data_IF_015175142515
#
_entry.id   IF_015175142515
#
_cell.length_a   1.000
_cell.length_b   1.000
_cell.length_c   1.000
_cell.angle_alpha   90.00
_cell.angle_beta   90.00
_cell.angle_gamma   90.00
#
_symmetry.space_group_name_H-M   'P 1'
#
loop_
_entity.id
_entity.type
_entity.pdbx_description
1 polymer ?
#
# COMPACT_ATOMS: atom_id res chain seq x y z
N UNK A 1 30.71 2.34 -42.70
CA UNK A 1 32.23 2.84 -42.50
C UNK A 1 32.00 4.37 -42.09
N UNK A 2 32.58 4.80 -41.26
CA UNK A 2 33.07 6.20 -40.44
C UNK A 2 34.58 6.61 -40.96
N UNK A 3 34.75 7.97 -41.24
CA UNK A 3 35.85 8.56 -41.82
C UNK A 3 37.19 8.48 -40.33
N UNK A 4 37.18 7.44 -39.82
CA UNK A 4 38.18 7.90 -38.75
C UNK A 4 38.71 6.33 -38.88
N UNK A 5 38.68 5.61 -39.29
CA UNK A 5 38.82 4.44 -39.25
C UNK A 5 38.57 3.37 -37.91
N UNK A 6 38.08 3.89 -37.41
CA UNK A 6 37.37 2.53 -36.05
C UNK A 6 36.31 1.85 -36.33
N UNK A 7 36.35 0.84 -36.47
CA UNK A 7 35.50 -0.31 -36.20
C UNK A 7 34.60 0.40 -35.16
N UNK A 8 33.34 0.60 -35.14
CA UNK A 8 32.28 0.82 -33.82
C UNK A 8 32.68 -1.27 -33.24
N UNK A 9 32.99 -1.19 -31.92
CA UNK A 9 32.45 -2.80 -31.87
C UNK A 9 30.84 -3.08 -32.18
N UNK A 10 30.98 -4.08 -32.72
CA UNK A 10 29.95 -4.91 -32.68
C UNK A 10 29.07 -6.52 -31.79
N UNK A 11 28.24 -5.91 -31.78
CA UNK A 11 27.64 -7.33 -30.43
C UNK A 11 26.64 -8.10 -31.28
N UNK A 12 27.14 -9.52 -31.21
CA UNK A 12 27.02 -10.67 -31.55
C UNK A 12 26.04 -11.03 -30.82
N UNK A 13 25.09 -12.09 -31.30
CA UNK A 13 24.06 -13.09 -30.78
C UNK A 13 24.52 -14.47 -30.57
N UNK A 14 24.93 -14.44 -29.22
CA UNK A 14 25.48 -16.02 -28.75
C UNK A 14 24.66 -17.39 -29.36
N UNK A 15 23.39 -16.93 -29.44
CA UNK A 15 23.09 -18.21 -29.97
C UNK A 15 22.76 -18.33 -31.52
N UNK A 16 22.72 -17.08 -31.95
CA UNK A 16 22.76 -17.55 -33.76
C UNK A 16 23.60 -15.97 -34.61
N UNK A 17 23.51 -16.32 -35.83
CA UNK A 17 24.98 -15.67 -36.15
C UNK A 17 24.35 -14.16 -36.83
N UNK A 18 23.32 -13.08 -35.65
CA UNK A 18 23.34 -11.72 -35.90
C UNK A 18 24.01 -11.38 -35.19
N UNK A 19 24.26 -10.20 -35.98
CA UNK A 19 25.06 -9.11 -35.20
C UNK A 19 24.32 -7.82 -35.42
N UNK A 20 24.48 -6.86 -34.52
CA UNK A 20 24.26 -5.63 -34.10
C UNK A 20 25.11 -4.50 -33.69
N UNK A 21 24.40 -2.86 -34.56
CA UNK A 21 25.74 -2.00 -33.80
C UNK A 21 25.60 -1.58 -32.35
N UNK A 22 24.91 -2.04 -31.76
CA UNK A 22 24.63 -1.32 -30.46
C UNK A 22 24.09 -2.79 -29.51
N UNK A 23 24.38 -2.52 -28.16
CA UNK A 23 24.39 -3.76 -26.97
C UNK A 23 22.39 -3.56 -26.80
N UNK A 24 21.97 -2.73 -27.15
CA UNK A 24 20.14 -2.21 -26.94
C UNK A 24 19.64 -3.14 -27.95
N UNK A 25 20.13 -2.75 -29.11
CA UNK A 25 19.91 -3.37 -30.40
C UNK A 25 19.85 -5.18 -29.95
N UNK A 26 21.15 -5.79 -29.70
CA UNK A 26 21.17 -7.36 -29.32
C UNK A 26 20.35 -7.57 -28.29
N UNK A 27 19.99 -6.62 -27.48
CA UNK A 27 19.02 -7.33 -26.06
C UNK A 27 17.84 -7.44 -26.59
N UNK A 28 17.31 -6.28 -27.49
CA UNK A 28 15.85 -6.65 -27.67
C UNK A 28 15.38 -7.61 -28.83
N UNK A 29 17.23 -7.68 -29.53
CA UNK A 29 16.74 -9.17 -30.52
C UNK A 29 16.83 -10.77 -29.54
N UNK A 30 17.16 -11.08 -28.55
CA UNK A 30 17.42 -11.41 -27.74
C UNK A 30 15.97 -11.78 -26.91
N UNK A 31 15.65 -10.75 -26.47
CA UNK A 31 13.72 -10.80 -26.34
C UNK A 31 13.13 -11.23 -27.16
N UNK A 32 13.15 -10.68 -28.34
CA UNK A 32 12.05 -10.86 -29.13
C UNK A 32 12.13 -12.16 -30.16
N UNK A 33 12.94 -12.91 -30.73
CA UNK A 33 13.55 -14.04 -30.71
C UNK A 33 13.21 -14.98 -29.26
N UNK A 34 13.29 -14.63 -27.92
CA UNK A 34 12.98 -16.09 -26.99
C UNK A 34 14.65 -16.49 -26.91
N UNK A 35 15.44 -16.21 -27.04
CA UNK A 35 16.76 -16.42 -26.95
C UNK A 35 17.18 -16.43 -25.33
N UNK A 36 16.42 -15.23 -24.51
CA UNK A 36 16.20 -15.39 -22.95
C UNK A 36 15.26 -15.90 -22.84
N UNK A 37 14.95 -16.79 -21.89
CA UNK A 37 14.22 -17.17 -21.31
C UNK A 37 13.11 -16.23 -20.52
N UNK A 38 12.10 -16.40 -20.68
CA UNK A 38 10.86 -15.14 -20.38
C UNK A 38 10.79 -15.03 -18.86
N UNK A 39 11.30 -13.69 -18.32
CA UNK A 39 11.39 -13.60 -16.73
C UNK A 39 10.59 -12.65 -16.47
N UNK A 40 9.68 -11.85 -16.69
CA UNK A 40 8.10 -11.13 -16.49
C UNK A 40 7.21 -12.47 -15.93
N UNK A 41 6.42 -12.27 -14.77
CA UNK A 41 6.03 -13.31 -14.05
C UNK A 41 4.71 -12.46 -14.43
N UNK A 42 3.52 -13.84 -14.59
CA UNK A 42 2.05 -13.15 -14.22
C UNK A 42 1.94 -13.30 -13.19
N UNK A 43 1.37 -12.77 -12.02
CA UNK A 43 0.58 -12.61 -10.66
C UNK A 43 0.09 -13.43 -10.15
N UNK A 44 -1.27 -13.65 -11.16
CA UNK A 44 -2.36 -14.02 -11.42
C UNK A 44 -2.23 -15.42 -12.05
N UNK A 45 -1.32 -15.86 -12.80
CA UNK A 45 -1.30 -17.37 -13.47
C UNK A 45 -0.03 -17.94 -13.96
N UNK A 46 0.64 -18.89 -13.84
CA UNK A 46 2.06 -19.66 -14.57
C UNK A 46 2.40 -19.31 -15.64
N UNK A 47 1.90 -17.95 -16.76
CA UNK A 47 2.08 -17.17 -18.15
C UNK A 47 3.59 -16.73 -16.90
N UNK A 48 4.25 -17.18 -18.57
CA UNK A 48 5.72 -15.98 -18.51
C UNK A 48 6.03 -15.28 -19.36
N UNK A 49 6.02 -14.25 -19.43
CA UNK A 49 6.75 -12.85 -20.45
C UNK A 49 7.88 -12.35 -20.79
N UNK A 50 8.20 -11.96 -21.91
CA UNK A 50 9.92 -11.51 -22.22
C UNK A 50 10.02 -10.55 -21.75
N UNK A 51 9.01 -9.15 -21.92
CA UNK A 51 8.61 -7.78 -21.71
C UNK A 51 7.47 -7.50 -20.32
N UNK A 52 7.44 -6.40 -19.68
CA UNK A 52 6.80 -6.12 -19.27
C UNK A 52 5.52 -5.73 -19.74
N UNK A 53 5.68 -4.74 -20.91
CA UNK A 53 4.42 -4.61 -21.33
C UNK A 53 3.81 -5.48 -21.71
N UNK A 54 4.22 -6.39 -22.51
CA UNK A 54 3.46 -7.78 -23.00
C UNK A 54 2.77 -8.59 -21.34
N UNK A 55 3.62 -8.14 -20.03
CA UNK A 55 2.64 -8.94 -19.16
C UNK A 55 1.52 -7.71 -18.77
N UNK A 56 1.90 -6.62 -19.01
CA UNK A 56 0.66 -5.88 -18.48
C UNK A 56 -0.40 -6.04 -19.39
N UNK A 57 -0.66 -6.07 -20.40
CA UNK A 57 -1.62 -6.10 -21.77
C UNK A 57 -2.27 -7.57 -21.24
N UNK A 58 -1.51 -8.68 -21.25
CA UNK A 58 -2.07 -10.02 -20.76
C UNK A 58 -2.91 -9.44 -19.34
N UNK A 59 -2.38 -8.97 -18.15
CA UNK A 59 -3.09 -8.43 -17.18
C UNK A 59 -4.42 -7.79 -17.19
N UNK A 60 -4.62 -6.91 -18.52
CA UNK A 60 -5.45 -6.26 -19.03
C UNK A 60 -6.77 -6.88 -19.70
N UNK A 61 -6.10 -8.03 -20.45
CA UNK A 61 -7.06 -8.57 -21.55
C UNK A 61 -7.74 -9.53 -21.02
N UNK A 62 -6.40 -10.12 -19.74
CA UNK A 62 -7.54 -11.39 -18.78
C UNK A 62 -8.64 -10.49 -17.67
N UNK A 63 -8.47 -9.30 -17.29
CA UNK A 63 -9.12 -8.59 -16.11
C UNK A 63 -8.40 -9.13 -15.00
N UNK A 64 -7.35 -9.47 -15.02
CA UNK A 64 -6.34 -10.24 -14.20
C UNK A 64 -6.26 -8.70 -12.84
N UNK A 65 -6.39 -7.28 -12.97
CA UNK A 65 -6.37 -6.06 -12.20
C UNK A 65 -7.51 -6.22 -11.54
N UNK A 66 -8.74 -6.40 -12.02
CA UNK A 66 -10.02 -6.28 -11.46
C UNK A 66 -10.90 -6.44 -10.66
N UNK A 67 -10.20 -7.57 -9.98
CA UNK A 67 -10.46 -8.47 -9.00
C UNK A 67 -9.09 -8.66 -7.62
N UNK A 68 -7.90 -8.03 -7.87
CA UNK A 68 -6.71 -7.92 -6.65
C UNK A 68 -6.55 -6.76 -6.28
N UNK A 69 -6.10 -6.53 -4.88
CA UNK A 69 -6.29 -5.68 -3.76
C UNK A 69 -4.68 -5.96 -3.54
N UNK A 70 -3.82 -4.25 -4.53
CA UNK A 70 -2.50 -4.09 -4.59
C UNK A 70 -1.55 -3.64 -2.87
N UNK A 71 -2.41 -3.83 -2.45
CA UNK A 71 -1.94 -3.00 -0.57
C UNK A 71 -1.31 -4.83 -0.04
N UNK A 72 -2.17 -5.71 -0.47
CA UNK A 72 -2.22 -7.19 0.38
C UNK A 72 -2.03 -8.36 -0.61
N UNK A 73 -1.93 -8.06 -2.16
CA UNK A 73 -1.58 -8.83 -3.11
C UNK A 73 -3.03 -10.09 -3.11
N UNK A 74 -3.89 -9.94 -2.30
CA UNK A 74 -5.13 -10.89 -2.15
C UNK A 74 -6.02 -10.52 -3.39
N UNK A 75 -6.70 -11.94 -4.14
CA UNK A 75 -7.22 -11.97 -5.31
C UNK A 75 -8.89 -12.36 -4.40
N UNK A 76 -9.68 -11.59 -5.53
CA UNK A 76 -11.30 -11.70 -5.69
C UNK A 76 -12.11 -12.48 -6.57
N UNK A 77 -12.65 -12.67 -6.52
CA UNK A 77 -13.93 -13.33 -7.46
C UNK A 77 -14.57 -12.39 -8.86
N UNK A 78 -15.00 -11.38 -7.97
CA UNK A 78 -15.66 -10.36 -8.62
C UNK A 78 -15.06 -9.02 -7.40
N UNK A 79 -15.83 -7.74 -8.65
CA UNK A 79 -15.49 -6.48 -8.12
C UNK A 79 -16.54 -6.09 -6.68
N UNK A 80 -17.57 -6.59 -6.38
CA UNK A 80 -18.09 -6.67 -5.03
C UNK A 80 -17.14 -7.41 -3.90
N UNK A 81 -16.78 -8.62 -4.10
CA UNK A 81 -15.62 -8.96 -2.91
C UNK A 81 -14.61 -7.76 -2.43
N UNK A 82 -13.73 -7.40 -4.14
CA UNK A 82 -12.63 -6.48 -4.07
C UNK A 82 -12.95 -5.60 -2.81
N UNK A 83 -14.13 -5.13 -3.31
CA UNK A 83 -14.62 -3.56 -2.85
C UNK A 83 -15.11 -3.45 -1.32
N UNK A 84 -15.53 -5.01 -0.88
CA UNK A 84 -16.07 -4.99 0.54
C UNK A 84 -14.59 -5.40 1.46
N UNK A 85 -13.66 -6.34 0.32
CA UNK A 85 -12.60 -5.97 1.01
C UNK A 85 -11.23 -5.14 1.42
N UNK A 86 -11.88 -4.09 0.25
CA UNK A 86 -11.19 -2.60 0.49
C UNK A 86 -11.74 -1.67 1.20
N UNK A 87 -13.15 -2.20 2.07
CA UNK A 87 -13.57 -1.50 3.24
C UNK A 87 -14.20 -2.08 4.20
N UNK A 88 -13.17 -2.99 4.35
CA UNK A 88 -12.88 -3.77 5.55
C UNK A 88 -12.02 -3.39 6.59
N UNK A 89 -12.07 -3.79 7.50
CA UNK A 89 -11.01 -3.97 8.82
C UNK A 89 -9.20 -4.34 8.30
N UNK A 90 -8.92 -4.46 7.78
CA UNK A 90 -8.30 -5.16 6.79
C UNK A 90 -7.68 -3.84 5.98
N UNK A 91 -8.65 -2.87 5.69
CA UNK A 91 -7.74 -1.42 5.07
C UNK A 91 -8.29 -0.51 5.07
N UNK A 92 -9.35 0.07 6.41
CA UNK A 92 -10.11 1.07 6.70
C UNK A 92 -10.54 0.58 8.16
N UNK A 93 -9.91 -0.21 8.69
CA UNK A 93 -9.72 -0.46 10.16
C UNK A 93 -9.55 0.61 10.60
N UNK A 94 -10.68 0.94 11.08
CA UNK A 94 -10.77 2.39 12.13
C UNK A 94 -9.28 2.78 13.11
N UNK A 95 -8.43 3.08 13.09
CA UNK A 95 -7.40 3.47 13.61
C UNK A 95 -8.21 4.80 14.23
N UNK A 96 -8.70 4.77 15.36
CA UNK A 96 -9.13 5.44 16.73
C UNK A 96 -7.66 5.73 17.21
N UNK A 97 -6.94 7.01 16.63
CA UNK A 97 -5.57 7.14 17.45
C UNK A 97 -5.91 8.09 18.84
N UNK A 98 -5.30 7.44 19.69
CA UNK A 98 -4.98 8.14 21.33
C UNK A 98 -4.50 9.93 20.97
N UNK A 99 -5.05 10.81 21.47
CA UNK A 99 -4.66 12.02 20.86
C UNK A 99 -3.31 12.17 21.69
N UNK A 100 -2.96 11.78 22.47
CA UNK A 100 -1.78 11.91 23.57
C UNK A 100 -0.96 11.01 22.86
N UNK A 101 -0.73 9.37 22.91
CA UNK A 101 0.72 8.89 23.19
C UNK A 101 0.77 8.61 20.99
N UNK A 102 -0.47 8.66 20.43
CA UNK A 102 -0.83 8.06 18.82
C UNK A 102 -0.94 6.64 19.05
N UNK A 103 -1.14 5.96 19.85
CA UNK A 103 -1.26 4.15 20.04
C UNK A 103 -2.72 4.30 19.13
N UNK A 104 -2.65 3.13 18.19
CA UNK A 104 -3.89 2.90 17.42
C UNK A 104 -4.39 2.09 18.11
N UNK A 105 -6.20 2.16 18.18
CA UNK A 105 -7.01 1.05 18.69
C UNK A 105 -8.22 1.09 17.18
N UNK A 106 -8.97 -0.15 17.21
CA UNK A 106 -9.53 -0.36 16.75
C UNK A 106 -11.54 -0.31 16.59
N UNK A 107 -11.46 1.01 17.92
CA UNK A 107 -12.66 1.88 18.14
C UNK A 107 -12.50 2.86 19.38
N UNK A 108 -13.11 3.72 18.90
CA UNK A 108 -13.22 4.52 20.09
C UNK A 108 -13.36 4.43 21.89
N UNK A 109 -13.97 3.20 22.01
CA UNK A 109 -13.78 2.50 23.09
C UNK A 109 -13.09 1.97 23.41
N UNK A 110 -11.96 1.40 22.71
CA UNK A 110 -10.74 1.03 23.12
C UNK A 110 -9.80 2.46 23.64
N UNK A 111 -9.76 3.65 22.88
CA UNK A 111 -8.83 4.35 23.44
C UNK A 111 -9.66 4.93 24.62
N UNK A 112 -11.00 4.90 24.91
CA UNK A 112 -11.52 5.51 26.12
C UNK A 112 -10.88 4.17 27.66
N UNK A 113 -10.92 3.12 27.48
CA UNK A 113 -10.75 2.14 28.20
C UNK A 113 -9.22 2.03 28.10
N UNK A 114 -8.01 2.65 27.49
CA UNK A 114 -6.37 2.96 27.70
C UNK A 114 -6.80 3.65 28.57
N UNK A 115 -6.93 4.92 28.28
CA UNK A 115 -7.37 6.01 29.19
C UNK A 115 -7.23 5.75 30.53
N UNK A 116 -8.82 5.47 30.84
CA UNK A 116 -9.31 5.04 31.80
C UNK A 116 -8.47 4.12 32.97
N UNK A 117 -8.22 3.39 32.20
CA UNK A 117 -6.81 2.75 32.93
C UNK A 117 -5.75 3.07 33.06
N UNK A 118 -5.33 4.04 32.85
CA UNK A 118 -4.13 4.60 33.01
C UNK A 118 -2.84 4.00 32.35
N UNK A 119 -3.02 3.21 30.95
CA UNK A 119 -1.90 2.38 30.67
C UNK A 119 -1.42 3.75 29.22
N UNK A 120 -1.95 5.14 29.32
CA UNK A 120 -1.45 6.23 28.42
C UNK A 120 0.24 6.67 28.90
N UNK A 121 0.99 6.40 28.26
CA UNK A 121 2.68 6.68 28.53
C UNK A 121 3.00 8.00 28.75
N UNK A 122 1.75 8.92 27.87
CA UNK A 122 2.07 10.29 27.47
C UNK A 122 1.10 11.01 28.11
N UNK A 123 -0.16 10.61 29.07
CA UNK A 123 -1.02 10.89 30.24
C UNK A 123 -1.63 9.61 30.93
N UNK A 124 -0.53 9.58 32.01
CA UNK A 124 -0.68 8.47 33.02
C UNK A 124 -1.26 8.85 34.13
N UNK A 125 -2.06 10.66 34.23
CA UNK A 125 -2.80 11.07 35.21
C UNK A 125 -4.13 11.18 34.35
N UNK A 126 -4.69 10.74 33.38
CA UNK A 126 -5.66 10.82 32.84
C UNK A 126 -6.15 9.50 32.79
N UNK A 127 -6.77 8.72 34.22
CA UNK A 127 -7.71 7.63 34.55
C UNK A 127 -8.81 7.84 34.79
N UNK A 128 -9.71 6.46 35.53
CA UNK A 128 -11.06 6.45 35.90
C UNK A 128 -11.21 7.77 37.14
N UNK A 129 -10.63 7.44 37.97
CA UNK A 129 -10.54 8.82 39.11
C UNK A 129 -10.54 9.91 38.75
N UNK A 130 -10.03 10.58 37.68
CA UNK A 130 -9.31 12.03 37.17
C UNK A 130 -10.38 12.22 36.56
N UNK A 131 -10.98 11.36 35.92
CA UNK A 131 -11.89 11.97 34.21
C UNK A 131 -13.30 11.93 35.68
N UNK A 132 -13.72 10.93 36.48
CA UNK A 132 -15.06 11.22 37.58
C UNK A 132 -14.80 12.92 38.24
N UNK A 133 -13.27 13.11 38.92
CA UNK A 133 -12.98 14.07 39.26
C UNK A 133 -13.25 15.55 38.47
N UNK A 134 -12.53 15.50 36.71
CA UNK A 134 -13.15 16.63 36.11
C UNK A 134 -14.68 16.69 35.92
N UNK A 135 -15.47 15.74 35.67
CA UNK A 135 -17.06 16.21 35.75
C UNK A 135 -17.36 16.33 36.93
N UNK A 136 -16.69 15.89 38.00
CA UNK A 136 -17.62 16.66 39.55
C UNK A 136 -17.25 18.40 39.65
N UNK A 137 -16.02 18.84 38.93
CA UNK A 137 -15.83 20.22 39.21
C UNK A 137 -16.41 21.14 37.67
N UNK A 138 -16.65 19.99 36.29
CA UNK A 138 -16.99 20.84 35.59
C UNK A 138 -18.78 20.90 36.17
N UNK A 139 -19.61 20.07 36.67
CA UNK A 139 -20.96 20.70 37.36
C UNK A 139 -21.08 21.76 38.16
N UNK A 140 -19.50 22.12 39.09
CA UNK A 140 -19.32 23.54 40.02
C UNK A 140 -19.28 24.54 38.94
N UNK A 141 -18.71 24.38 37.73
CA UNK A 141 -18.28 25.59 37.14
C UNK A 141 -19.50 25.60 36.07
N UNK A 142 -20.55 25.39 35.14
CA UNK A 142 -21.98 25.17 34.96
C UNK A 142 -22.86 25.97 35.68
N UNK A 143 -22.82 25.79 37.08
CA UNK A 143 -23.87 25.94 38.06
C UNK A 143 -23.80 27.79 38.57
N UNK A 144 -22.82 28.92 37.69
CA UNK A 144 -22.78 30.13 38.28
C UNK A 144 -22.74 30.75 37.52
N UNK A 145 -24.25 31.35 36.85
CA UNK A 145 -24.71 32.65 36.16
C UNK A 145 -26.02 32.37 36.98
N UNK A 146 -26.80 33.50 37.03
CA UNK A 146 -26.56 35.00 37.54
C UNK A 146 -27.41 34.98 38.04
N UNK A 147 -27.38 36.37 38.80
CA UNK A 147 -28.46 37.60 39.59
C UNK A 147 -29.93 37.37 40.63
N UNK A 148 -29.78 38.05 41.72
CA UNK A 148 -30.96 38.85 42.21
C UNK A 148 -30.36 40.06 42.62
N UNK A 149 -31.15 41.22 41.99
CA UNK A 149 -30.89 42.82 42.63
C UNK A 149 -31.92 42.76 43.59
N UNK A 150 -30.84 43.92 44.60
CA UNK A 150 -31.77 44.53 45.36
C UNK A 150 -31.01 45.73 45.36
#
# INVERSE_FOLDING_TARGET
MDNTGHRAPRFDCETCTKDFGSQNAANQHMTAVGHWAPKVLCDTCARKFFTQQAADQHMRDLAHYTNYCKACDEKFRNENELRMHLNSKTHRGNNTRCPFCRRNYTSATGVVHHLESGSCPSAPKLNRETILGMCRVGDVLQGRKLIAFS
#
